data_IF_860921999582
#
_entry.id   IF_860921999582
#
_cell.length_a   1.000
_cell.length_b   1.000
_cell.length_c   1.000
_cell.angle_alpha   90.00
_cell.angle_beta   90.00
_cell.angle_gamma   90.00
#
_symmetry.space_group_name_H-M   'P 1'
#
loop_
_entity.id
_entity.type
_entity.pdbx_description
1 polymer ?
#
# COMPACT_ATOMS: atom_id res chain seq x y z
N UNK A 1 9.35 10.42 11.20
CA UNK A 1 9.22 9.11 10.60
C UNK A 1 9.64 9.34 8.99
N UNK A 2 8.84 10.22 8.50
CA UNK A 2 9.58 10.97 6.58
C UNK A 2 9.84 11.97 6.87
N UNK A 3 11.18 12.07 5.48
CA UNK A 3 11.51 13.28 5.66
C UNK A 3 10.64 14.49 4.94
N UNK A 4 9.36 14.78 4.53
CA UNK A 4 9.15 15.46 4.14
C UNK A 4 8.54 16.42 5.49
N UNK A 5 8.10 15.57 7.08
CA UNK A 5 7.74 16.04 7.75
C UNK A 5 8.13 17.33 8.15
N UNK A 6 9.74 17.18 8.12
CA UNK A 6 11.17 17.83 9.26
C UNK A 6 10.43 19.61 8.47
N UNK A 7 10.28 19.82 7.27
CA UNK A 7 10.21 20.89 6.80
C UNK A 7 9.20 21.42 7.54
N UNK A 8 8.15 20.78 8.02
CA UNK A 8 6.91 21.46 8.54
C UNK A 8 7.02 21.76 10.14
N UNK A 9 8.08 21.15 10.68
CA UNK A 9 8.26 21.66 11.99
C UNK A 9 9.68 22.87 12.00
N UNK A 10 10.38 22.74 11.21
CA UNK A 10 11.58 23.55 10.61
C UNK A 10 10.53 24.55 10.38
N UNK A 11 9.64 25.03 9.69
CA UNK A 11 9.08 26.29 9.41
C UNK A 11 8.61 26.76 11.20
N UNK A 12 8.35 26.05 11.98
CA UNK A 12 7.68 26.61 13.54
C UNK A 12 9.21 26.55 14.22
N UNK A 13 10.04 26.77 14.17
CA UNK A 13 11.16 26.48 15.15
C UNK A 13 10.93 25.68 16.03
N UNK A 14 10.40 24.20 15.17
CA UNK A 14 10.53 23.24 16.82
C UNK A 14 11.88 22.50 15.82
N UNK A 15 12.73 21.93 16.46
CA UNK A 15 14.20 21.08 16.42
C UNK A 15 13.31 19.68 16.64
N UNK A 16 13.77 19.40 15.29
CA UNK A 16 13.28 18.23 14.49
C UNK A 16 14.63 16.77 13.61
N UNK A 17 14.33 16.00 14.06
CA UNK A 17 15.13 15.03 12.82
C UNK A 17 14.41 13.79 12.88
N UNK A 18 14.62 14.02 11.64
CA UNK A 18 14.47 12.14 11.21
C UNK A 18 14.93 11.09 11.23
N UNK A 19 14.24 10.22 11.95
CA UNK A 19 14.94 8.84 11.74
C UNK A 19 14.95 7.91 11.00
N UNK A 20 14.22 7.73 10.44
CA UNK A 20 14.06 6.26 9.32
C UNK A 20 13.00 6.19 9.55
N UNK A 21 11.99 4.96 9.06
CA UNK A 21 10.75 4.56 9.22
C UNK A 21 11.04 2.73 10.08
N UNK A 22 10.68 2.51 10.98
CA UNK A 22 10.87 1.18 11.13
C UNK A 22 10.27 0.07 10.27
N UNK A 23 9.21 0.47 9.90
CA UNK A 23 8.84 -0.60 8.38
C UNK A 23 10.35 -1.08 7.43
N UNK A 24 10.55 0.05 7.17
CA UNK A 24 12.10 -0.01 6.42
C UNK A 24 13.07 -0.70 6.63
N UNK A 25 13.05 -0.91 8.16
CA UNK A 25 14.23 -1.52 8.66
C UNK A 25 13.85 -3.10 9.01
N UNK A 26 12.62 -3.24 8.90
CA UNK A 26 11.86 -4.21 9.52
C UNK A 26 11.42 -5.30 7.95
N UNK A 27 11.36 -4.60 6.75
CA UNK A 27 10.96 -5.22 5.90
C UNK A 27 12.32 -5.40 5.00
N UNK A 28 13.20 -6.51 4.64
CA UNK A 28 14.34 -6.72 4.30
C UNK A 28 14.28 -6.28 2.73
N UNK A 29 15.51 -5.41 2.19
CA UNK A 29 15.20 -5.08 0.28
C UNK A 29 14.76 -5.79 -0.47
N UNK A 30 15.03 -7.29 -0.39
CA UNK A 30 14.76 -8.46 -0.91
C UNK A 30 13.59 -9.22 -0.40
N UNK A 31 12.43 -9.22 -1.34
CA UNK A 31 11.44 -10.29 -0.80
C UNK A 31 11.67 -11.79 -1.72
N UNK A 32 11.61 -12.70 -1.56
CA UNK A 32 11.46 -14.06 -2.37
C UNK A 32 9.47 -14.04 -2.34
N UNK A 33 9.76 -14.22 -3.52
CA UNK A 33 8.26 -13.91 -4.05
C UNK A 33 7.57 -15.25 -4.13
N UNK A 34 8.80 -16.61 -4.56
CA UNK A 34 8.00 -17.80 -4.41
C UNK A 34 8.18 -18.04 -3.25
N UNK A 35 9.07 -18.02 -2.07
CA UNK A 35 8.61 -18.07 -0.87
C UNK A 35 7.65 -17.80 -0.49
N UNK A 36 6.94 -16.37 -0.68
CA UNK A 36 6.07 -16.09 -0.13
C UNK A 36 5.22 -17.05 -0.40
N UNK A 37 4.74 -17.14 -1.49
CA UNK A 37 3.69 -17.98 -2.58
C UNK A 37 3.75 -19.40 -1.40
N UNK A 38 4.50 -20.18 -1.34
CA UNK A 38 5.02 -21.31 -0.99
C UNK A 38 4.31 -21.46 0.92
N UNK A 39 4.76 -20.31 1.43
CA UNK A 39 4.26 -19.75 3.07
C UNK A 39 2.59 -19.92 3.25
N UNK A 40 1.70 -19.20 1.75
CA UNK A 40 0.78 -18.97 1.47
C UNK A 40 -0.09 -20.34 1.11
N UNK A 41 0.51 -21.07 1.03
CA UNK A 41 0.02 -22.70 0.17
C UNK A 41 -0.85 -22.34 -1.18
N UNK A 42 0.44 -21.39 -1.80
CA UNK A 42 -0.44 -20.67 -3.20
C UNK A 42 0.45 -21.61 -4.64
N UNK A 43 -0.38 -21.70 -5.68
CA UNK A 43 0.57 -21.98 -6.58
C UNK A 43 1.54 -21.46 -7.19
N UNK A 44 2.86 -22.14 -7.56
CA UNK A 44 4.08 -20.98 -7.70
C UNK A 44 3.98 -20.41 -8.86
N UNK A 45 2.90 -21.27 -10.16
CA UNK A 45 2.76 -20.46 -11.71
C UNK A 45 1.81 -19.42 -11.41
N UNK A 46 1.50 -18.67 -12.81
CA UNK A 46 0.41 -17.36 -12.96
C UNK A 46 0.44 -16.53 -12.65
N UNK A 47 0.11 -15.56 -13.00
CA UNK A 47 -0.02 -13.94 -12.63
C UNK A 47 -0.64 -14.17 -11.31
N UNK A 48 -0.22 -13.16 -10.51
CA UNK A 48 -1.42 -13.30 -9.01
C UNK A 48 -1.28 -11.37 -8.47
N UNK A 49 -2.68 -10.98 -8.07
CA UNK A 49 -3.43 -9.89 -7.77
C UNK A 49 -3.44 -9.82 -6.51
N UNK A 50 -2.93 -9.47 -5.66
CA UNK A 50 -3.47 -8.77 -4.55
C UNK A 50 -4.44 -7.68 -4.42
N UNK A 51 -5.42 -7.71 -3.93
CA UNK A 51 -6.51 -7.20 -3.32
C UNK A 51 -6.67 -6.57 -2.23
N UNK A 52 -6.38 -5.33 -2.07
CA UNK A 52 -6.43 -4.80 -0.53
C UNK A 52 -7.65 -3.31 -0.52
N UNK A 53 -8.68 -3.97 0.43
CA UNK A 53 -9.64 -2.90 -0.24
C UNK A 53 -9.66 -2.09 0.92
N UNK A 54 -8.96 -2.00 1.86
CA UNK A 54 -9.01 -1.12 3.19
C UNK A 54 -9.18 -2.62 4.93
N UNK A 55 -9.25 -1.69 5.66
CA UNK A 55 -9.54 -2.36 6.77
C UNK A 55 -10.35 -1.71 7.62
N UNK A 56 -10.86 -0.62 7.23
CA UNK A 56 -12.54 -0.17 7.46
C UNK A 56 -13.83 -0.46 7.23
N UNK A 57 -14.84 -0.99 7.98
CA UNK A 57 -15.82 -1.50 7.00
C UNK A 57 -16.28 -0.31 5.97
N UNK A 58 -16.18 0.61 6.24
CA UNK A 58 -16.96 1.74 5.09
C UNK A 58 -15.61 1.53 3.89
N UNK A 59 -14.59 0.87 4.19
CA UNK A 59 -13.64 1.21 2.95
C UNK A 59 -13.88 -0.06 2.31
N UNK A 60 -14.41 -1.08 2.70
CA UNK A 60 -14.39 -2.71 2.24
C UNK A 60 -15.79 -2.62 1.96
N UNK A 61 -16.83 -1.67 2.12
CA UNK A 61 -18.47 -1.79 1.10
C UNK A 61 -17.89 -1.09 -0.18
N UNK A 62 -17.31 0.43 0.33
CA UNK A 62 -16.93 1.11 -1.04
C UNK A 62 -16.43 0.44 -1.88
N UNK A 63 -14.96 -0.19 -1.94
CA UNK A 63 -13.70 -0.40 -2.55
C UNK A 63 -13.64 -2.04 -2.80
N UNK A 64 -14.49 -2.86 -2.18
CA UNK A 64 -14.31 -3.98 -2.91
C UNK A 64 -14.99 -4.87 -3.62
N UNK A 65 -16.68 -3.95 -4.24
CA UNK A 65 -17.17 -4.46 -5.26
C UNK A 65 -16.83 -3.52 -6.23
N UNK A 66 -15.65 -2.62 -6.03
CA UNK A 66 -14.91 -1.82 -7.63
C UNK A 66 -13.99 -2.78 -7.72
N UNK A 67 -12.97 -3.44 -6.77
CA UNK A 67 -11.73 -3.99 -7.01
C UNK A 67 -12.48 -5.42 -7.67
N UNK A 68 -13.43 -5.59 -7.47
CA UNK A 68 -13.63 -7.48 -7.72
C UNK A 68 -14.42 -7.10 -9.22
N UNK A 69 -14.95 -5.94 -9.96
CA UNK A 69 -15.20 -5.60 -10.63
C UNK A 69 -13.84 -5.66 -11.69
N UNK A 70 -13.33 -4.86 -11.32
CA UNK A 70 -11.96 -4.54 -12.21
C UNK A 70 -11.34 -6.16 -12.17
N UNK A 71 -11.12 -7.03 -11.38
CA UNK A 71 -10.57 -8.38 -10.99
C UNK A 71 -11.37 -8.93 -12.20
N UNK A 72 -12.64 -9.03 -12.61
CA UNK A 72 -13.49 -10.01 -13.26
C UNK A 72 -13.48 -9.42 -14.73
N UNK A 73 -12.94 -8.34 -15.14
CA UNK A 73 -12.29 -7.28 -16.36
C UNK A 73 -11.11 -8.23 -16.67
N UNK A 74 -9.99 -7.97 -15.77
CA UNK A 74 -8.72 -8.99 -15.73
C UNK A 74 -8.73 -9.74 -15.84
N UNK A 75 -9.51 -10.93 -15.12
CA UNK A 75 -9.71 -12.14 -15.54
C UNK A 75 -10.19 -12.66 -16.62
N UNK A 76 -11.19 -11.98 -17.59
CA UNK A 76 -12.05 -12.28 -18.38
C UNK A 76 -10.45 -11.99 -19.84
N UNK A 77 -9.89 -11.39 -19.38
CA UNK A 77 -8.69 -11.34 -20.59
C UNK A 77 -7.56 -12.34 -20.17
N UNK A 78 -7.31 -13.02 -19.02
CA UNK A 78 -6.29 -13.83 -18.07
C UNK A 78 -6.51 -14.21 -17.34
N UNK A 79 -7.64 -15.91 -18.31
CA UNK A 79 -8.00 -16.81 -17.28
C UNK A 79 -7.25 -17.26 -15.96
N UNK A 80 -5.71 -17.19 -16.29
CA UNK A 80 -4.78 -18.02 -15.72
C UNK A 80 -4.59 -17.05 -14.19
N UNK A 81 -4.86 -15.33 -14.27
CA UNK A 81 -4.79 -14.89 -13.35
C UNK A 81 -5.33 -15.22 -12.16
N UNK A 82 -4.70 -15.04 -10.98
CA UNK A 82 -5.16 -15.69 -9.87
C UNK A 82 -5.79 -14.42 -8.74
N UNK A 83 -6.26 -14.13 -7.39
CA UNK A 83 -6.59 -13.17 -6.74
C UNK A 83 -6.42 -13.76 -5.44
N UNK A 84 -5.55 -12.51 -4.53
CA UNK A 84 -5.37 -12.92 -3.23
C UNK A 84 -6.37 -11.60 -2.52
N UNK A 85 -6.88 -11.71 -1.17
CA UNK A 85 -7.31 -10.68 -0.48
C UNK A 85 -7.22 -11.03 1.04
N UNK A 86 -6.37 -10.14 1.35
CA UNK A 86 -5.84 -10.07 3.34
C UNK A 86 -7.23 -9.33 4.44
N UNK A 87 -8.06 -10.35 4.96
CA UNK A 87 -9.34 -9.53 5.11
C UNK A 87 -8.29 -9.22 6.83
N UNK A 88 -8.83 -8.22 7.08
CA UNK A 88 -8.01 -7.34 8.70
C UNK A 88 -8.26 -8.04 9.49
N UNK A 89 -9.44 -8.84 9.70
CA UNK A 89 -10.45 -9.50 10.76
C UNK A 89 -11.68 -10.36 10.74
N UNK A 90 -11.94 -10.89 11.18
CA UNK A 90 -13.20 -11.58 10.77
C UNK A 90 -14.49 -11.17 10.27
N UNK A 91 -14.45 -10.07 10.94
CA UNK A 91 -15.72 -8.77 10.39
C UNK A 91 -15.84 -8.83 9.25
N UNK A 92 -14.20 -8.45 8.79
CA UNK A 92 -13.97 -8.04 7.32
C UNK A 92 -14.25 -9.45 6.35
N UNK A 93 -13.55 -10.38 6.99
CA UNK A 93 -13.12 -11.80 6.56
C UNK A 93 -14.97 -11.92 5.63
N UNK A 94 -16.32 -11.63 7.34
CA UNK A 94 -17.32 -12.05 6.46
C UNK A 94 -18.35 -11.35 5.99
N UNK A 95 -17.44 -9.85 5.97
CA UNK A 95 -18.01 -8.90 4.91
C UNK A 95 -17.84 -9.28 3.20
N UNK A 96 -16.35 -9.79 3.00
CA UNK A 96 -15.49 -9.74 1.77
C UNK A 96 -16.32 -11.26 1.52
N UNK A 97 -16.44 -12.20 2.19
CA UNK A 97 -16.77 -13.52 2.21
C UNK A 97 -19.06 -13.15 1.32
N UNK A 98 -19.21 -12.30 1.55
CA UNK A 98 -21.18 -11.62 1.39
C UNK A 98 -20.44 -11.26 -0.11
N UNK A 99 -19.82 -10.42 -0.04
CA UNK A 99 -19.80 -9.69 -1.56
C UNK A 99 -18.69 -10.52 -2.56
N UNK A 100 -17.84 -11.39 -2.52
CA UNK A 100 -17.44 -12.51 -3.05
C UNK A 100 -18.75 -13.72 -3.92
N UNK A 101 -19.56 -13.73 -3.05
CA UNK A 101 -20.82 -14.74 -3.29
C UNK A 101 -21.36 -13.93 -4.76
N UNK A 102 -21.01 -12.95 -5.36
CA UNK A 102 -21.50 -12.68 -6.26
C UNK A 102 -20.32 -12.47 -7.53
N UNK A 103 -19.60 -13.09 -7.17
CA UNK A 103 -18.35 -13.06 -8.19
C UNK A 103 -17.73 -15.11 -8.32
N UNK A 104 -18.90 -16.28 -8.08
CA UNK A 104 -18.23 -17.14 -8.12
C UNK A 104 -17.07 -17.96 -8.80
N UNK A 105 -17.29 -17.18 -10.10
CA UNK A 105 -16.31 -17.66 -11.54
C UNK A 105 -14.74 -17.03 -11.06
N UNK A 106 -14.41 -16.26 -9.80
CA UNK A 106 -13.29 -15.88 -9.99
C UNK A 106 -12.93 -16.70 -8.70
N UNK A 107 -11.41 -16.57 -9.17
CA UNK A 107 -9.97 -17.63 -8.73
C UNK A 107 -9.31 -16.66 -7.42
N UNK A 108 -10.54 -16.42 -6.27
CA UNK A 108 -9.94 -15.38 -5.33
C UNK A 108 -9.63 -16.20 -3.99
N UNK A 109 -8.59 -16.16 -3.56
CA UNK A 109 -8.41 -16.33 -1.72
C UNK A 109 -8.53 -16.14 -0.79
N UNK A 110 -9.21 -16.13 0.23
CA UNK A 110 -9.28 -15.23 1.15
C UNK A 110 -8.24 -15.50 2.56
N UNK A 111 -7.08 -14.54 3.18
CA UNK A 111 -6.63 -15.43 4.35
C UNK A 111 -7.26 -14.07 5.19
N UNK A 112 -7.07 -14.40 6.42
CA UNK A 112 -7.35 -13.82 7.71
C UNK A 112 -5.88 -13.31 8.09
N UNK A 113 -6.18 -11.82 8.07
CA UNK A 113 -4.70 -10.75 8.30
C UNK A 113 -3.31 -11.29 7.35
N UNK A 114 -2.55 -11.80 7.54
CA UNK A 114 -1.44 -11.50 6.42
C UNK A 114 -0.86 -10.88 5.48
N UNK A 115 -1.40 -9.52 5.60
CA UNK A 115 -1.35 -8.93 4.47
C UNK A 115 0.15 -8.53 3.39
N UNK A 116 0.94 -8.17 4.60
CA UNK A 116 2.14 -7.93 4.33
C UNK A 116 2.95 -9.22 3.02
N UNK A 117 2.40 -10.58 3.96
CA UNK A 117 2.68 -12.17 3.38
C UNK A 117 1.82 -12.24 2.06
N UNK A 118 1.02 -11.68 1.84
CA UNK A 118 -0.01 -11.51 0.42
C UNK A 118 0.40 -10.39 -0.42
N UNK A 119 0.48 -9.45 -0.06
CA UNK A 119 1.07 -8.92 -0.87
C UNK A 119 2.74 -9.55 -1.46
N UNK A 120 3.80 -9.31 -0.28
CA UNK A 120 5.00 -10.35 -0.95
C UNK A 120 4.82 -11.59 -2.00
N UNK A 121 3.58 -11.94 -1.99
CA UNK A 121 3.46 -13.09 -2.41
C UNK A 121 2.69 -12.78 -4.36
N UNK A 122 2.32 -11.48 -4.28
CA UNK A 122 1.56 -11.00 -5.67
C UNK A 122 2.82 -10.28 -6.58
N UNK A 123 2.31 -10.44 -7.87
CA UNK A 123 2.73 -9.50 -8.95
C UNK A 123 2.61 -8.30 -8.96
N UNK A 124 1.58 -8.13 -8.58
CA UNK A 124 0.85 -6.44 -8.77
C UNK A 124 -0.24 -6.24 -7.48
N UNK A 125 0.12 -4.90 -7.10
CA UNK A 125 -1.32 -5.04 -6.23
C UNK A 125 -1.99 -3.64 -6.42
N UNK A 126 -3.78 -4.27 -6.02
CA UNK A 126 -4.60 -2.88 -5.97
C UNK A 126 -4.88 -3.08 -4.88
N UNK A 127 -4.78 -1.72 -4.28
CA UNK A 127 -5.05 -1.33 -3.37
C UNK A 127 -6.03 -0.13 -2.45
N UNK A 128 -6.28 0.02 -0.91
CA UNK A 128 -7.05 1.34 -0.02
C UNK A 128 -5.53 2.43 0.16
N UNK A 129 -5.87 3.77 -0.40
CA UNK A 129 -5.08 4.77 0.31
C UNK A 129 -4.92 4.35 1.82
N UNK A 130 -3.55 4.82 1.98
CA UNK A 130 -3.14 4.38 3.45
C UNK A 130 -1.76 3.53 3.89
N UNK A 131 -1.53 3.39 5.28
CA UNK A 131 -0.48 3.08 5.58
C UNK A 131 0.23 1.25 4.46
N UNK A 132 -0.76 0.66 4.14
CA UNK A 132 -0.47 -0.53 3.15
C UNK A 132 0.40 0.04 2.07
N UNK A 133 0.59 1.27 1.42
CA UNK A 133 0.80 1.74 0.26
C UNK A 133 2.45 1.70 0.29
N UNK A 134 2.63 2.33 1.77
CA UNK A 134 4.31 2.30 1.66
C UNK A 134 5.17 0.67 1.98
N UNK A 135 3.95 -0.35 2.99
CA UNK A 135 4.18 -1.14 2.96
C UNK A 135 4.55 -2.42 1.74
N UNK A 136 3.43 -2.00 0.44
CA UNK A 136 3.65 -2.47 -0.55
C UNK A 136 4.44 -1.77 -1.99
N UNK A 137 5.44 -0.77 -1.13
CA UNK A 137 6.31 -0.06 -1.47
C UNK A 137 7.53 -0.68 -1.90
N UNK A 138 7.69 -0.74 0.35
CA UNK A 138 8.73 -1.19 0.50
C UNK A 138 9.07 -2.80 -0.29
N UNK A 139 8.35 -3.39 -0.43
CA UNK A 139 8.37 -4.78 -0.78
C UNK A 139 8.18 -5.13 -1.82
N UNK A 140 8.67 -3.52 -2.62
CA UNK A 140 8.76 -3.57 -4.15
C UNK A 140 7.66 -4.41 -5.11
N UNK A 141 6.52 -3.94 -4.60
CA UNK A 141 5.12 -4.68 -5.24
C UNK A 141 4.71 -2.79 -6.15
N UNK A 142 5.00 -3.39 -7.22
CA UNK A 142 3.79 -2.33 -8.63
C UNK A 142 2.52 -2.38 -7.78
N UNK A 143 1.99 -1.40 -7.92
CA UNK A 143 1.00 -1.07 -7.26
C UNK A 143 -0.38 0.39 -7.79
N UNK A 144 -1.68 -0.05 -7.80
CA UNK A 144 -2.46 1.09 -8.29
C UNK A 144 -3.48 1.48 -6.90
N UNK A 145 -3.25 2.59 -6.77
CA UNK A 145 -3.83 3.04 -5.31
C UNK A 145 -5.49 3.18 -6.02
N UNK A 146 -6.72 2.82 -4.89
CA UNK A 146 -7.63 3.65 -5.19
C UNK A 146 -8.53 3.86 -4.53
N UNK A 147 -8.68 4.77 -3.86
CA UNK A 147 -9.51 5.65 -2.42
C UNK A 147 -11.21 6.00 -3.37
N UNK A 148 -12.01 5.79 -2.05
CA UNK A 148 -13.34 6.41 -2.30
C UNK A 148 -14.11 6.14 -0.58
N UNK A 149 -14.38 7.31 -0.63
CA UNK A 149 -15.16 8.06 1.16
C UNK A 149 -16.80 8.17 0.44
N UNK A 150 -16.98 8.51 1.90
CA UNK A 150 -18.88 9.29 1.58
C UNK A 150 -18.42 10.56 0.98
N UNK A 151 -19.48 10.79 0.06
CA UNK A 151 -19.28 12.51 -0.63
C UNK A 151 -19.48 13.51 -0.01
N UNK A 152 -20.03 13.57 0.96
CA UNK A 152 -19.82 14.27 2.72
C UNK A 152 -18.47 14.72 3.09
N UNK A 153 -17.82 13.52 3.52
CA UNK A 153 -16.84 13.56 4.07
C UNK A 153 -15.72 13.65 3.40
N UNK A 154 -15.41 13.85 2.00
CA UNK A 154 -15.01 13.98 0.89
C UNK A 154 -15.15 15.46 0.73
N UNK A 155 -16.34 16.43 0.20
CA UNK A 155 -16.36 17.47 0.28
C UNK A 155 -15.98 18.10 1.15
N UNK A 156 -16.26 17.68 2.59
CA UNK A 156 -15.73 18.40 3.62
C UNK A 156 -12.93 18.46 3.74
N UNK A 157 -13.04 17.45 3.24
CA UNK A 157 -11.39 16.72 3.65
C UNK A 157 -11.09 17.27 1.95
N UNK A 158 -11.47 17.67 0.85
CA UNK A 158 -10.75 18.10 0.32
C UNK A 158 -10.56 19.45 0.22
N UNK A 159 -11.20 20.51 0.73
CA UNK A 159 -10.82 21.96 0.93
C UNK A 159 -10.22 22.24 2.08
N UNK A 160 -9.55 21.43 2.72
CA UNK A 160 -9.20 21.03 4.01
C UNK A 160 -7.62 20.26 3.73
N UNK A 161 -7.45 19.34 2.99
CA UNK A 161 -6.07 18.69 2.58
C UNK A 161 -5.88 19.41 1.35
N UNK A 162 -4.52 20.20 1.09
CA UNK A 162 -3.98 20.68 0.14
C UNK A 162 -2.58 19.95 -0.36
N UNK A 163 -2.69 18.18 -0.10
CA UNK A 163 -1.68 17.79 -0.81
C UNK A 163 -1.90 17.05 -1.92
N UNK A 164 -0.90 17.23 -2.62
CA UNK A 164 -1.15 16.99 -4.02
C UNK A 164 -1.06 15.08 -4.85
N UNK A 165 -0.87 14.44 -3.49
CA UNK A 165 -0.75 13.19 -3.33
C UNK A 165 -1.44 12.72 -1.94
N UNK A 166 -2.26 11.41 -2.48
CA UNK A 166 -2.98 10.55 -0.99
C UNK A 166 -2.25 9.52 -0.83
N UNK A 167 -0.78 8.90 -1.72
CA UNK A 167 -0.32 7.97 -1.53
C UNK A 167 1.29 7.84 -1.35
N UNK A 168 1.16 7.14 0.04
CA UNK A 168 2.73 7.66 1.10
C UNK A 168 4.12 7.18 -0.26
N UNK A 169 4.05 6.59 -1.47
CA UNK A 169 5.05 6.43 -2.05
C UNK A 169 5.03 7.66 -2.88
N UNK A 170 4.15 8.28 -3.45
CA UNK A 170 4.03 9.45 -4.72
C UNK A 170 4.71 10.91 -3.46
N UNK A 171 4.03 10.83 -2.50
CA UNK A 171 4.45 11.70 -1.25
C UNK A 171 5.82 11.48 -1.28
N UNK A 172 6.61 10.94 -0.96
CA UNK A 172 8.16 10.45 -1.09
C UNK A 172 8.63 10.33 -1.59
N UNK A 173 8.36 9.96 -3.13
CA UNK A 173 9.02 10.37 -4.16
C UNK A 173 9.13 12.08 -4.87
N UNK A 174 7.96 12.77 -4.29
CA UNK A 174 7.56 13.89 -4.78
C UNK A 174 6.99 14.10 -6.56
N UNK A 175 6.25 12.72 -6.68
CA UNK A 175 5.90 12.73 -8.44
C UNK A 175 4.95 11.87 -7.91
N UNK A 176 3.98 12.00 -9.24
CA UNK A 176 2.97 10.87 -9.37
C UNK A 176 3.36 9.23 -9.88
N UNK A 177 4.45 8.74 -8.73
CA UNK A 177 4.95 7.65 -8.92
C UNK A 177 4.13 6.37 -9.48
N UNK A 178 2.92 6.66 -8.69
CA UNK A 178 1.83 5.32 -8.75
C UNK A 178 0.41 6.02 -9.24
N UNK A 179 -0.33 5.11 -10.02
CA UNK A 179 -1.56 5.50 -10.09
C UNK A 179 -2.27 5.88 -8.85
N UNK A 180 -3.25 6.67 -9.43
CA UNK A 180 -4.08 7.27 -7.60
C UNK A 180 -5.22 7.67 -8.26
N UNK A 181 -6.35 6.64 -8.04
CA UNK A 181 -7.59 7.09 -8.58
C UNK A 181 -8.88 6.77 -7.37
N UNK A 182 -8.59 8.70 -7.57
CA UNK A 182 -9.88 9.03 -6.37
C UNK A 182 -11.37 9.45 -6.59
N UNK A 183 -12.10 8.91 -5.70
CA UNK A 183 -13.44 9.18 -5.95
C UNK A 183 -14.28 8.65 -7.10
N UNK A 184 -14.49 9.41 -7.80
CA UNK A 184 -15.09 8.95 -9.46
C UNK A 184 -14.29 8.77 -10.30
N UNK A 185 -12.96 8.89 -9.91
CA UNK A 185 -12.34 8.51 -11.07
C UNK A 185 -11.29 7.00 -10.55
N UNK A 186 -12.02 6.69 -9.19
CA UNK A 186 -11.91 5.06 -8.73
C UNK A 186 -13.24 3.97 -9.41
N UNK A 187 -13.10 3.99 -11.05
CA UNK A 187 -13.76 2.89 -11.47
C UNK A 187 -12.88 1.79 -11.86
N UNK A 188 -13.85 0.23 -11.60
CA UNK A 188 -13.48 -0.50 -12.42
C UNK A 188 -12.61 -0.62 -13.92
N UNK A 189 -12.99 0.13 -14.83
CA UNK A 189 -12.21 0.57 -15.95
C UNK A 189 -10.95 0.94 -16.13
N UNK A 190 -10.72 2.09 -15.01
CA UNK A 190 -9.54 2.85 -14.97
C UNK A 190 -8.89 1.95 -14.06
N UNK A 191 -9.22 1.24 -13.31
CA UNK A 191 -8.32 0.28 -12.48
C UNK A 191 -8.01 -0.71 -13.07
N UNK A 192 -8.30 -1.52 -14.07
CA UNK A 192 -8.27 -2.27 -15.12
C UNK A 192 -7.16 -1.86 -15.88
N UNK A 193 -7.20 -0.48 -16.74
CA UNK A 193 -6.29 -0.13 -17.26
C UNK A 193 -5.41 0.16 -16.82
N UNK A 194 -5.04 0.79 -15.72
CA UNK A 194 -3.95 1.23 -14.66
C UNK A 194 -3.15 -0.11 -14.39
N UNK A 195 -3.62 -1.69 -14.11
CA UNK A 195 -3.39 -2.97 -13.68
C UNK A 195 -2.72 -3.42 -14.71
N UNK A 196 -3.05 -3.29 -15.58
CA UNK A 196 -3.03 -4.38 -17.20
C UNK A 196 -1.51 -4.08 -17.21
N UNK A 197 -0.99 -2.80 -17.39
CA UNK A 197 0.55 -3.45 -17.89
C UNK A 197 1.37 -3.36 -16.49
N UNK A 198 1.18 -3.11 -15.76
CA UNK A 198 1.52 -3.56 -14.25
C UNK A 198 1.72 -5.44 -13.79
N UNK A 199 0.60 -5.90 -14.51
CA UNK A 199 0.69 -7.77 -14.97
C UNK A 199 1.45 -7.64 -15.81
N UNK A 200 1.75 -7.48 -16.73
CA UNK A 200 2.68 -7.50 -18.23
C UNK A 200 3.96 -7.38 -17.26
N UNK A 201 5.20 -7.97 -17.38
CA UNK A 201 6.52 -7.15 -17.91
C UNK A 201 7.38 -6.27 -18.34
N UNK A 202 7.12 -5.51 -18.22
CA UNK A 202 7.80 -4.32 -18.68
C UNK A 202 7.87 -2.95 -17.52
N UNK A 203 8.35 -2.05 -18.81
CA UNK A 203 8.76 -0.64 -18.29
C UNK A 203 8.35 -0.33 -16.83
N UNK A 204 6.83 0.27 -17.08
CA UNK A 204 6.33 0.43 -15.54
C UNK A 204 6.19 -0.32 -14.53
N UNK A 205 6.58 -1.39 -14.60
CA UNK A 205 7.09 -1.89 -13.65
C UNK A 205 8.02 -2.11 -13.03
N UNK A 206 9.36 -1.89 -14.29
CA UNK A 206 10.34 -1.51 -13.53
C UNK A 206 10.75 -0.52 -12.87
N UNK A 207 10.37 1.22 -13.75
CA UNK A 207 9.92 2.06 -12.93
C UNK A 207 9.91 2.39 -11.71
N UNK A 208 8.49 1.72 -11.16
CA UNK A 208 7.77 1.87 -10.03
C UNK A 208 9.24 0.55 -9.10
N UNK A 209 9.65 0.00 -9.43
CA UNK A 209 10.15 -0.83 -8.67
C UNK A 209 12.00 -0.26 -8.46
N UNK A 210 12.41 0.55 -9.53
CA UNK A 210 13.62 1.56 -8.91
C UNK A 210 12.99 2.74 -7.82
N UNK A 211 11.91 2.75 -8.05
CA UNK A 211 12.02 4.10 -7.09
C UNK A 211 11.75 3.88 -5.87
N UNK A 212 10.74 2.54 -5.50
CA UNK A 212 10.57 1.80 -4.25
C UNK A 212 11.85 1.71 -3.50
N UNK A 213 12.88 1.11 -4.43
CA UNK A 213 14.18 0.54 -3.67
C UNK A 213 14.76 2.09 -3.20
N UNK A 214 14.40 2.93 -4.11
CA UNK A 214 15.63 4.72 -3.28
C UNK A 214 14.08 4.83 -2.16
N UNK A 215 13.21 4.73 -2.19
CA UNK A 215 12.75 5.29 -1.09
C UNK A 215 12.62 4.05 0.04
N UNK A 216 12.77 2.65 -0.25
CA UNK A 216 13.73 2.09 0.83
C UNK A 216 14.98 2.04 1.46
N UNK A 217 15.72 2.43 0.55
CA UNK A 217 17.23 3.02 1.36
C UNK A 217 16.81 4.36 1.66
N UNK A 218 16.43 5.08 1.40
CA UNK A 218 16.28 6.55 1.74
C UNK A 218 15.55 6.62 3.31
N UNK A 219 14.36 5.13 3.79
CA UNK A 219 13.67 5.74 5.02
C UNK A 219 14.18 4.26 6.12
N UNK A 220 15.48 3.51 5.25
CA UNK A 220 15.72 2.48 6.13
C UNK A 220 17.19 2.97 6.84
N UNK A 221 17.21 3.39 8.37
CA UNK A 221 18.15 4.23 8.76
C UNK A 221 18.70 3.84 10.39
N UNK A 222 17.84 2.71 11.23
CA UNK A 222 18.24 1.83 11.96
C UNK A 222 17.36 2.67 13.13
N UNK A 223 16.24 2.57 12.73
CA UNK A 223 15.09 3.85 13.34
C UNK A 223 14.70 3.55 14.73
N UNK A 224 15.18 2.68 15.29
CA UNK A 224 15.64 2.43 16.75
C UNK A 224 16.03 2.64 17.59
N UNK A 225 17.78 2.85 16.97
CA UNK A 225 18.82 3.20 17.46
C UNK A 225 19.10 4.75 17.14
N UNK A 226 18.63 5.24 16.00
CA UNK A 226 18.54 6.74 16.09
C UNK A 226 17.78 7.81 16.49
N UNK A 227 16.36 7.06 17.33
CA UNK A 227 16.16 7.33 17.74
C UNK A 227 16.25 7.33 19.66
N UNK A 228 16.63 6.45 20.31
CA UNK A 228 17.49 6.05 20.80
C UNK A 228 18.34 7.24 21.56
N UNK A 229 19.33 7.24 19.98
CA UNK A 229 20.46 8.56 20.68
C UNK A 229 19.99 9.10 20.56
N UNK A 230 18.92 9.55 19.78
CA UNK A 230 18.56 11.18 20.29
C UNK A 230 17.79 11.58 21.01
N UNK A 231 17.15 10.67 22.36
CA UNK A 231 16.24 10.49 23.32
C UNK A 231 17.57 10.55 24.68
N UNK A 232 18.44 10.12 24.32
CA UNK A 232 19.84 10.27 25.47
C UNK A 232 20.62 10.88 25.22
N UNK A 233 20.47 12.22 24.06
CA UNK A 233 21.04 13.57 24.26
C UNK A 233 20.43 14.40 24.64
N UNK A 234 18.98 14.14 24.72
CA UNK A 234 17.79 15.00 25.17
C UNK A 234 17.70 14.95 26.58
N UNK A 235 18.09 13.66 27.05
CA UNK A 235 18.01 13.49 28.56
C UNK A 235 19.32 13.89 29.37
N UNK A 236 20.50 13.90 28.44
CA UNK A 236 21.85 14.49 29.09
C UNK A 236 22.11 16.02 28.91
N UNK A 237 21.23 16.54 27.91
CA UNK A 237 20.84 18.22 28.31
C UNK A 237 20.08 18.82 29.82
N UNK A 238 18.96 18.01 29.55
CA UNK A 238 17.82 17.82 31.00
C UNK A 238 19.22 18.04 32.16
N UNK A 239 19.78 17.00 32.55
CA UNK A 239 20.59 16.93 33.65
C UNK A 239 21.44 18.02 33.46
N UNK A 240 22.01 18.73 32.87
CA UNK A 240 23.26 19.72 32.97
C UNK A 240 22.55 20.98 32.85
N UNK A 241 21.12 21.11 32.78
CA UNK A 241 20.26 22.01 33.07
C UNK A 241 19.55 22.38 34.38
N UNK A 242 19.65 21.33 35.70
CA UNK A 242 19.66 21.41 37.04
C UNK A 242 20.82 20.81 37.66
#
# INVERSE_FOLDING_TARGET
>A
LFPFETAVYEQHGIPVRCVGHPLADEIPPHTDRAAARAGLALEAGGKLLALLPGSRGSEVRLLAPLFLQAADLLWRENPQLSFVIPAANDSRRNELTQILAAYPQLPVTLFSGRSREVMAAADAVLLASGTATLEAALLRRPMVVAYRMGHLSWWLLSRLVKTEYAALPNVLAGKALVPELLQDAATPAAMFSKLQPLLAEGDAVLQQVQEFEAIHRNLRQDCAVQSAAVLARLAARDQELT
#
